data_IF_290517651109
#
_entry.id   IF_290517651109
#
_cell.length_a   1.000
_cell.length_b   1.000
_cell.length_c   1.000
_cell.angle_alpha   90.00
_cell.angle_beta   90.00
_cell.angle_gamma   90.00
#
_symmetry.space_group_name_H-M   'P 1'
#
loop_
_entity.id
_entity.type
_entity.pdbx_description
1 polymer ?
#
# COMPACT_ATOMS: atom_id res chain seq x y z
N UNK A 1 10.43 4.10 -1.72
CA UNK A 1 10.41 2.82 -0.87
C UNK A 1 11.88 2.17 -0.41
N UNK A 2 12.57 2.16 -1.29
CA UNK A 2 14.17 1.77 -0.80
C UNK A 2 15.10 2.68 0.66
N UNK A 3 14.77 3.43 0.65
CA UNK A 3 15.29 4.40 1.74
C UNK A 3 14.75 3.99 2.78
N UNK A 4 13.23 4.03 3.12
CA UNK A 4 12.81 2.72 3.67
C UNK A 4 13.42 1.78 4.90
N UNK A 5 13.98 0.96 3.65
CA UNK A 5 14.91 -0.14 4.41
C UNK A 5 15.39 0.17 5.63
N UNK A 6 15.96 1.70 6.18
CA UNK A 6 16.53 1.75 6.94
C UNK A 6 15.84 2.30 7.84
N UNK A 7 16.03 2.00 9.50
CA UNK A 7 14.96 2.02 10.64
C UNK A 7 14.99 3.63 11.09
N UNK A 8 16.34 4.26 10.97
CA UNK A 8 16.44 5.32 11.10
C UNK A 8 16.01 6.57 10.31
N UNK A 9 15.99 6.30 9.14
CA UNK A 9 15.05 7.08 7.93
C UNK A 9 13.96 6.84 8.14
N UNK A 10 13.09 5.68 8.46
CA UNK A 10 11.95 5.67 7.99
C UNK A 10 11.33 6.43 9.77
N UNK A 11 11.80 6.06 10.67
CA UNK A 11 11.68 6.54 11.72
C UNK A 11 11.34 8.56 11.76
N UNK A 12 12.60 9.24 11.60
CA UNK A 12 12.34 10.33 11.28
C UNK A 12 11.84 11.15 10.69
N UNK A 13 11.24 10.17 9.33
CA UNK A 13 10.27 10.42 8.11
C UNK A 13 8.62 10.45 8.78
N UNK A 14 8.42 9.33 9.60
CA UNK A 14 7.28 9.89 10.28
C UNK A 14 6.85 10.24 11.51
N UNK A 15 8.40 10.81 12.08
CA UNK A 15 8.04 11.75 13.15
C UNK A 15 7.62 13.03 12.75
N UNK A 16 8.25 13.02 11.48
CA UNK A 16 8.08 14.93 10.57
C UNK A 16 6.42 15.00 10.30
N UNK A 17 5.99 13.77 9.81
CA UNK A 17 4.91 13.63 9.34
C UNK A 17 3.15 14.16 10.42
N UNK A 18 4.03 13.14 11.72
CA UNK A 18 3.44 12.59 12.91
C UNK A 18 3.31 13.87 14.06
N UNK A 19 4.27 14.38 14.20
CA UNK A 19 4.60 15.28 15.13
C UNK A 19 4.60 15.25 15.97
N UNK A 20 5.45 13.49 16.17
CA UNK A 20 5.28 13.10 17.21
C UNK A 20 6.75 12.14 17.43
N UNK A 21 7.34 11.85 18.55
CA UNK A 21 8.15 10.45 18.40
C UNK A 21 7.44 9.26 18.42
N UNK A 22 8.23 8.41 17.40
CA UNK A 22 7.98 7.15 17.02
C UNK A 22 8.78 5.95 17.43
N UNK A 23 8.23 5.30 18.07
CA UNK A 23 9.14 3.94 18.01
C UNK A 23 8.67 2.43 17.23
N UNK A 24 9.38 2.37 16.64
CA UNK A 24 9.28 1.27 15.62
C UNK A 24 9.52 -0.14 16.30
N UNK A 25 8.41 -0.97 16.20
CA UNK A 25 8.60 -2.51 16.80
C UNK A 25 9.54 -3.39 15.50
N UNK A 26 8.36 -3.25 14.35
CA UNK A 26 8.97 -4.23 12.72
C UNK A 26 8.15 -3.20 11.87
N UNK A 27 8.58 -3.36 10.69
CA UNK A 27 8.72 -2.86 9.57
C UNK A 27 8.86 -3.46 8.05
N UNK A 28 8.25 -3.59 7.68
CA UNK A 28 8.30 -3.92 6.04
C UNK A 28 8.24 -3.21 5.00
N UNK A 29 9.55 -3.34 3.92
CA UNK A 29 8.67 -2.32 2.43
C UNK A 29 8.11 -3.17 1.59
N UNK A 30 7.62 -3.34 1.13
CA UNK A 30 6.31 -4.01 -0.05
C UNK A 30 6.15 -5.16 0.80
N UNK A 31 5.30 -4.96 1.27
CA UNK A 31 4.64 -5.96 2.66
C UNK A 31 3.21 -6.50 1.81
N UNK A 32 3.05 -8.05 1.41
CA UNK A 32 1.99 -8.64 0.41
C UNK A 32 0.73 -9.03 1.58
N UNK A 33 0.06 -8.53 1.71
CA UNK A 33 -1.25 -9.73 1.98
C UNK A 33 -2.43 -9.67 1.01
N UNK A 34 -2.00 -11.55 1.05
CA UNK A 34 -2.82 -12.46 0.35
C UNK A 34 -3.98 -12.58 0.98
N UNK A 35 -5.72 -12.39 0.38
CA UNK A 35 -6.75 -12.84 0.36
C UNK A 35 -7.14 -13.63 -0.38
N UNK A 36 -7.09 -15.31 0.61
CA UNK A 36 -7.42 -15.98 -0.74
C UNK A 36 -8.62 -15.80 -1.31
N UNK A 37 -9.64 -15.27 -0.72
CA UNK A 37 -11.15 -15.21 -0.97
C UNK A 37 -11.47 -14.25 -2.01
N UNK A 38 -10.28 -12.95 -2.02
CA UNK A 38 -10.78 -11.42 -2.93
C UNK A 38 -9.10 -11.01 -3.16
N UNK A 39 -9.32 -9.81 -3.04
CA UNK A 39 -8.50 -9.15 -4.09
C UNK A 39 -7.00 -8.70 -2.41
N UNK A 40 -5.86 -9.06 -2.74
CA UNK A 40 -5.02 -9.16 -2.50
C UNK A 40 -4.20 -7.43 -2.30
N UNK A 41 -3.37 -7.19 -1.31
CA UNK A 41 -3.37 -5.80 -1.40
C UNK A 41 -1.36 -6.01 -1.37
N UNK A 42 -0.53 -4.74 -2.15
CA UNK A 42 0.81 -5.18 -1.88
C UNK A 42 0.73 -3.70 -1.12
N UNK A 43 1.16 -3.32 -0.21
CA UNK A 43 1.19 -1.89 0.94
C UNK A 43 3.06 -1.46 0.49
N UNK A 44 3.34 -0.39 0.09
CA UNK A 44 4.72 -0.08 0.24
C UNK A 44 5.59 0.10 1.28
N UNK A 45 5.01 0.56 2.49
CA UNK A 45 5.86 0.50 3.32
C UNK A 45 4.62 0.20 4.56
N UNK A 46 4.79 -1.24 5.16
CA UNK A 46 4.21 -1.25 6.88
C UNK A 46 4.93 -1.31 8.08
N UNK A 47 4.13 -0.24 8.88
CA UNK A 47 5.36 -0.09 10.04
C UNK A 47 4.31 -0.57 11.33
N UNK A 48 4.70 -1.50 12.64
CA UNK A 48 4.17 -1.57 13.33
C UNK A 48 4.75 -1.08 15.26
N UNK A 49 3.83 -0.33 15.20
CA UNK A 49 4.49 0.12 16.92
C UNK A 49 3.88 0.13 18.00
N UNK A 50 4.10 0.12 19.27
CA UNK A 50 2.89 -0.58 20.54
C UNK A 50 1.53 -0.49 19.84
N UNK A 51 0.95 0.68 19.36
CA UNK A 51 -0.58 0.86 19.63
C UNK A 51 -0.48 1.93 17.73
N UNK A 52 -0.38 1.15 17.02
CA UNK A 52 -0.28 1.45 15.62
C UNK A 52 0.16 0.63 14.87
N UNK A 53 -1.10 0.62 13.39
CA UNK A 53 -0.20 -0.12 12.53
C UNK A 53 -0.51 1.50 10.99
N UNK A 54 0.84 1.65 10.77
CA UNK A 54 1.09 2.81 9.84
C UNK A 54 1.57 1.76 8.69
N UNK A 55 0.38 2.25 7.38
CA UNK A 55 0.35 2.20 6.06
C UNK A 55 0.65 3.10 5.24
N UNK A 56 2.14 2.90 4.74
CA UNK A 56 2.56 4.48 3.93
C UNK A 56 2.67 4.02 2.30
N UNK A 57 1.58 4.86 1.86
CA UNK A 57 1.77 4.47 -0.02
C UNK A 57 2.01 5.75 -0.60
N UNK A 58 3.00 5.79 -1.74
CA UNK A 58 3.96 6.32 -2.10
C UNK A 58 2.93 6.30 -3.91
N UNK A 59 2.24 7.23 -3.68
CA UNK A 59 0.80 7.81 -5.00
C UNK A 59 1.22 8.77 -6.21
N UNK A 60 1.24 8.94 -7.59
CA UNK A 60 1.83 9.53 -8.45
C UNK A 60 0.42 10.52 -8.21
N UNK A 61 -1.25 9.55 -8.73
CA UNK A 61 -2.29 10.13 -8.71
C UNK A 61 -3.48 9.86 -8.29
N UNK A 62 -4.41 10.55 -7.82
CA UNK A 62 -5.80 10.51 -7.94
C UNK A 62 -6.16 8.61 -7.55
N UNK A 63 -5.88 8.16 -8.70
CA UNK A 63 -6.39 6.75 -9.05
C UNK A 63 -6.05 5.80 -8.37
N UNK A 64 -4.51 5.88 -7.66
CA UNK A 64 -3.82 5.09 -6.56
C UNK A 64 -4.08 5.60 -5.14
N UNK A 65 -4.85 7.06 -4.77
CA UNK A 65 -4.66 7.13 -3.57
C UNK A 65 -6.53 7.76 -3.32
N UNK A 66 -7.28 6.32 -3.79
CA UNK A 66 -8.74 6.70 -3.92
C UNK A 66 -9.15 6.43 -2.33
N UNK A 67 -9.81 6.94 -1.72
CA UNK A 67 -10.59 6.61 -0.46
C UNK A 67 -10.96 5.27 0.13
N UNK A 68 -11.72 4.88 -1.24
CA UNK A 68 -12.04 3.09 -1.13
C UNK A 68 -10.58 2.34 -0.98
N UNK A 69 -9.98 2.79 -1.75
CA UNK A 69 -8.81 1.89 -1.36
C UNK A 69 -7.96 1.93 0.36
N UNK A 70 -7.95 3.42 0.26
CA UNK A 70 -7.27 3.01 1.84
C UNK A 70 -8.43 2.41 2.74
N UNK A 71 -10.03 2.53 3.06
CA UNK A 71 -11.00 2.09 3.83
C UNK A 71 -10.42 0.28 3.86
N UNK A 72 -10.01 -0.04 2.52
CA UNK A 72 -9.92 -1.56 1.51
C UNK A 72 -8.81 -2.13 2.73
N UNK A 73 -7.55 -1.56 2.44
CA UNK A 73 -6.00 -1.45 2.89
C UNK A 73 -6.33 -1.78 4.87
N UNK A 74 -6.63 -0.57 4.96
CA UNK A 74 -7.31 -1.64 6.42
C UNK A 74 -7.65 -2.20 6.93
N UNK A 75 -8.75 -2.32 6.39
CA UNK A 75 -9.75 -3.41 6.27
C UNK A 75 -8.98 -4.96 6.50
N UNK A 76 -8.30 -5.40 5.18
CA UNK A 76 -7.44 -6.17 4.70
C UNK A 76 -5.86 -6.52 6.10
N UNK A 77 -5.36 -5.46 6.81
CA UNK A 77 -4.56 -5.00 7.82
C UNK A 77 -4.93 -5.71 9.04
N UNK A 78 -6.28 -5.19 9.15
CA UNK A 78 -6.51 -5.42 10.45
C UNK A 78 -6.96 -6.94 10.56
N UNK A 79 -8.05 -7.38 9.32
CA UNK A 79 -7.78 -8.66 9.29
C UNK A 79 -7.11 -9.82 9.02
N UNK A 80 -5.84 -9.54 8.94
CA UNK A 80 -4.33 -10.30 8.48
C UNK A 80 -3.77 -10.22 9.96
N UNK A 81 -3.67 -8.89 10.90
CA UNK A 81 -3.08 -8.97 11.92
C UNK A 81 -3.55 -9.55 13.64
N UNK A 82 -5.06 -9.41 13.67
CA UNK A 82 -5.51 -9.60 14.55
C UNK A 82 -5.87 -11.16 14.83
N UNK A 83 -5.48 -11.57 16.03
CA UNK A 83 -6.07 -12.67 16.47
C UNK A 83 -7.36 -13.25 16.74
N UNK A 84 -7.84 -14.56 16.74
CA UNK A 84 -8.86 -14.97 17.16
C UNK A 84 -9.34 -14.87 19.29
N UNK A 85 -10.33 -14.25 19.50
CA UNK A 85 -10.83 -14.04 20.30
C UNK A 85 -9.86 -12.52 21.23
N UNK A 86 -9.45 -12.04 20.26
CA UNK A 86 -8.82 -10.56 20.55
C UNK A 86 -9.81 -9.68 21.09
N UNK A 87 -10.06 -8.98 22.02
CA UNK A 87 -10.84 -7.89 22.33
C UNK A 87 -10.85 -6.68 21.13
N UNK A 88 -12.07 -6.12 21.03
CA UNK A 88 -12.00 -5.41 19.95
C UNK A 88 -11.58 -3.92 20.21
N UNK A 89 -11.34 -3.38 21.23
CA UNK A 89 -10.35 -2.42 21.75
C UNK A 89 -9.36 -2.27 22.43
N UNK A 90 -8.93 -3.26 21.74
CA UNK A 90 -7.18 -3.63 21.95
C UNK A 90 -6.52 -3.89 20.40
N UNK A 91 -7.57 -3.46 19.21
CA UNK A 91 -6.95 -3.85 18.22
C UNK A 91 -6.28 -2.30 17.70
N UNK A 92 -5.29 -2.42 17.37
CA UNK A 92 -4.11 -1.27 17.21
C UNK A 92 -4.92 0.13 16.26
N UNK A 93 -4.23 1.22 16.37
CA UNK A 93 -4.59 2.22 15.93
C UNK A 93 -4.49 2.63 13.94
N UNK A 94 -5.22 2.27 13.36
CA UNK A 94 -4.83 2.14 12.04
C UNK A 94 -4.49 3.79 11.30
N UNK A 95 -3.42 4.10 10.77
CA UNK A 95 -2.75 5.18 10.13
C UNK A 95 -2.29 4.90 8.45
N UNK A 96 -3.42 5.21 7.43
CA UNK A 96 -3.01 5.19 6.30
C UNK A 96 -2.44 6.48 5.38
N UNK A 97 -1.41 6.56 5.58
CA UNK A 97 -0.62 7.60 5.09
C UNK A 97 -0.54 7.80 3.49
N UNK A 98 -1.01 8.42 2.84
CA UNK A 98 -0.86 8.99 1.29
C UNK A 98 0.33 9.73 0.75
N UNK A 99 1.21 9.56 -0.01
CA UNK A 99 2.09 10.38 -0.20
C UNK A 99 1.79 10.88 -1.85
N UNK A 100 0.98 12.20 -1.98
CA UNK A 100 0.41 12.07 -3.90
C UNK A 100 1.74 13.26 -4.41
N UNK A 101 1.91 13.14 -5.47
CA UNK A 101 2.91 14.24 -6.53
C UNK A 101 1.17 15.26 -6.41
N UNK A 102 0.74 15.17 -6.79
CA UNK A 102 -0.63 15.80 -6.77
C UNK A 102 -1.32 15.83 -6.10
N UNK A 103 -2.51 17.40 -5.50
CA UNK A 103 -3.30 17.25 -4.65
C UNK A 103 -4.56 16.48 -5.20
N UNK A 104 -4.88 15.74 -4.79
CA UNK A 104 -5.63 14.35 -4.85
C UNK A 104 -7.25 14.99 -4.30
N UNK A 105 -7.22 15.84 -3.24
CA UNK A 105 -8.27 16.44 -2.32
C UNK A 105 -8.63 17.84 -3.16
N UNK A 106 -8.14 18.41 -3.48
CA UNK A 106 -8.14 19.88 -4.15
C UNK A 106 -8.08 20.76 -3.89
N UNK A 107 -8.32 20.69 -2.14
CA UNK A 107 -8.13 21.87 -1.10
C UNK A 107 -6.91 22.85 -1.20
N UNK A 108 -5.81 22.50 -1.40
CA UNK A 108 -4.42 23.21 -1.91
C UNK A 108 -4.19 23.36 -0.76
N UNK A 109 -4.32 22.42 0.11
CA UNK A 109 -3.38 22.12 1.84
C UNK A 109 -2.26 21.28 1.29
N UNK A 110 -1.18 21.43 2.06
CA UNK A 110 0.14 20.58 2.72
C UNK A 110 -0.60 19.51 2.63
N UNK A 111 -1.08 19.19 3.44
CA UNK A 111 -1.61 17.99 4.47
C UNK A 111 -3.16 17.58 4.99
N UNK A 112 -3.58 16.70 4.83
CA UNK A 112 -5.25 16.45 5.44
C UNK A 112 -5.29 15.42 6.25
N UNK A 113 -5.71 15.51 7.28
CA UNK A 113 -6.08 14.53 8.55
C UNK A 113 -7.67 14.51 7.77
N UNK A 114 -8.02 12.83 7.56
CA UNK A 114 -9.45 12.59 7.43
C UNK A 114 -10.09 11.49 8.43
N UNK A 115 -11.02 11.64 9.10
CA UNK A 115 -11.67 11.09 10.40
C UNK A 115 -12.79 10.94 9.99
N UNK A 116 -13.52 9.69 10.81
CA UNK A 116 -15.16 9.55 10.46
C UNK A 116 -16.03 10.31 11.19
N UNK A 117 -16.77 11.22 11.58
CA UNK A 117 -17.56 12.08 12.39
C UNK A 117 -19.10 11.14 12.56
N UNK A 118 -19.53 11.54 13.87
CA UNK A 118 -21.10 11.31 14.35
C UNK A 118 -21.73 12.92 13.50
N UNK A 119 -22.48 12.53 12.61
CA UNK A 119 -23.71 13.67 11.78
C UNK A 119 -24.42 14.53 12.69
N UNK A 120 -24.78 13.96 13.82
CA UNK A 120 -25.72 14.63 14.47
C UNK A 120 -24.62 15.84 15.60
N UNK A 121 -23.64 15.50 16.01
CA UNK A 121 -22.83 16.57 16.83
C UNK A 121 -21.90 16.78 16.45
N UNK A 122 -20.83 16.67 15.07
CA UNK A 122 -19.79 16.59 14.39
C UNK A 122 -18.34 16.32 15.06
N UNK A 123 -18.86 15.05 15.80
CA UNK A 123 -17.69 15.03 16.97
C UNK A 123 -17.03 13.92 16.23
N UNK A 124 -15.70 13.92 16.20
CA UNK A 124 -14.66 12.33 15.58
C UNK A 124 -15.26 11.15 15.87
N UNK A 125 -15.62 10.38 15.10
CA UNK A 125 -15.79 8.63 15.88
C UNK A 125 -14.59 8.11 16.04
N UNK A 126 -14.55 7.84 17.38
CA UNK A 126 -13.06 7.42 17.65
C UNK A 126 -12.52 5.83 17.53
N UNK A 127 -13.00 5.19 16.51
CA UNK A 127 -12.64 3.93 15.65
C UNK A 127 -11.39 3.41 15.54
N UNK A 128 -10.37 4.40 16.09
CA UNK A 128 -8.93 4.08 16.04
C UNK A 128 -8.32 4.27 14.50
N UNK A 129 -8.96 4.92 13.71
CA UNK A 129 -8.87 5.24 12.29
C UNK A 129 -8.58 6.34 12.05
N UNK A 130 -7.14 6.47 10.94
CA UNK A 130 -7.08 7.98 10.35
C UNK A 130 -6.60 7.80 9.25
N UNK A 131 -6.92 8.47 8.06
CA UNK A 131 -6.28 8.37 6.91
C UNK A 131 -5.44 10.10 6.61
N UNK A 132 -4.02 10.08 6.09
CA UNK A 132 -3.85 10.91 6.11
C UNK A 132 -2.99 11.39 4.67
N UNK A 133 -3.63 12.60 3.93
CA UNK A 133 -3.10 12.77 2.57
C UNK A 133 -2.19 13.75 3.10
N UNK A 134 -0.78 13.29 2.02
CA UNK A 134 0.52 14.84 1.61
C UNK A 134 0.55 14.82 0.24
N UNK A 135 0.08 15.73 0.14
CA UNK A 135 0.48 16.73 -1.33
C UNK A 135 1.86 16.74 -1.26
N UNK A 136 2.80 16.51 -2.00
CA UNK A 136 4.29 16.54 -2.48
C UNK A 136 4.49 18.01 -3.25
N UNK A 137 3.48 18.27 -4.23
CA UNK A 137 3.61 19.06 -4.95
C UNK A 137 3.82 20.99 -3.87
N UNK A 138 3.21 20.67 -2.56
CA UNK A 138 3.45 21.83 -1.69
C UNK A 138 4.70 21.81 -1.13
N UNK A 139 6.16 22.56 -1.38
CA UNK A 139 6.87 22.30 -0.70
C UNK A 139 7.66 23.79 0.37
N UNK A 140 6.31 24.49 0.91
CA UNK A 140 6.66 25.12 2.18
C UNK A 140 7.82 25.07 3.07
N UNK A 141 8.47 26.27 3.49
CA UNK A 141 9.77 26.55 4.75
C UNK A 141 9.00 26.45 5.92
N UNK A 142 8.69 24.95 6.21
CA UNK A 142 8.70 24.40 7.40
C UNK A 142 9.27 23.24 6.88
N UNK A 143 8.92 21.97 8.30
CA UNK A 143 9.24 20.61 8.28
C UNK A 143 8.62 19.83 7.46
N UNK A 144 7.63 19.79 7.03
CA UNK A 144 6.84 18.63 6.06
C UNK A 144 6.89 19.33 4.87
N UNK A 145 7.04 20.44 4.53
CA UNK A 145 7.74 21.33 3.19
C UNK A 145 9.24 21.03 2.69
N UNK A 146 9.80 20.94 3.45
CA UNK A 146 11.38 20.56 3.30
C UNK A 146 11.24 18.65 2.85
N UNK A 147 10.64 17.96 3.51
CA UNK A 147 10.59 16.72 3.82
C UNK A 147 9.79 16.26 2.06
N UNK A 148 8.90 16.92 1.78
CA UNK A 148 8.50 16.95 0.46
C UNK A 148 9.34 17.26 -0.94
N UNK A 149 10.35 18.37 -0.68
CA UNK A 149 11.28 18.87 -1.27
C UNK A 149 11.88 18.21 -1.51
N UNK A 150 12.66 16.89 -0.71
CA UNK A 150 13.66 16.24 -0.67
C UNK A 150 13.15 14.61 -1.40
N UNK A 151 11.72 14.18 -1.44
CA UNK A 151 10.68 13.56 -1.85
C UNK A 151 10.85 13.32 -3.19
N UNK A 152 11.04 14.98 -3.79
CA UNK A 152 10.80 15.37 -5.48
C UNK A 152 12.44 15.50 -5.37
N UNK A 153 13.41 15.84 -4.69
CA UNK A 153 14.46 16.32 -5.13
C UNK A 153 15.61 15.16 -5.96
N UNK A 154 15.62 15.68 -6.95
CA UNK A 154 16.74 15.12 -7.93
C UNK A 154 18.32 14.60 -7.51
N UNK A 155 18.67 15.83 -6.75
CA UNK A 155 20.13 16.25 -6.37
C UNK A 155 20.36 16.25 -5.17
N UNK A 156 21.12 15.35 -4.38
CA UNK A 156 21.47 15.04 -3.31
C UNK A 156 22.26 16.28 -2.39
N UNK A 157 22.80 16.99 -3.05
CA UNK A 157 23.11 18.22 -2.17
C UNK A 157 22.00 19.53 -1.68
N UNK A 158 21.31 19.23 -2.38
CA UNK A 158 19.71 20.12 -2.37
C UNK A 158 18.97 20.00 -1.42
N UNK A 159 19.43 18.55 -0.70
CA UNK A 159 18.43 18.09 -0.05
C UNK A 159 18.40 18.87 1.61
N UNK A 160 17.84 19.03 2.28
CA UNK A 160 17.54 19.21 3.39
C UNK A 160 17.61 18.56 4.73
N UNK A 161 17.29 16.90 4.88
CA UNK A 161 17.20 15.77 5.53
C UNK A 161 18.49 15.44 5.44
N UNK A 162 19.33 15.62 6.34
CA UNK A 162 20.59 14.74 6.43
C UNK A 162 20.24 13.03 6.10
N UNK A 163 19.62 12.52 7.31
CA UNK A 163 19.12 10.91 7.00
C UNK A 163 18.47 10.60 5.47
N UNK A 164 17.79 11.48 4.92
CA UNK A 164 17.40 11.25 3.32
C UNK A 164 18.73 11.69 2.57
N UNK A 165 19.67 12.50 3.06
CA UNK A 165 20.42 12.63 1.96
C UNK A 165 21.38 11.66 2.21
N UNK A 166 21.79 11.23 3.74
CA UNK A 166 22.83 10.02 3.62
C UNK A 166 22.46 8.74 2.40
N UNK A 167 21.13 8.47 2.65
CA UNK A 167 20.63 7.21 2.04
C UNK A 167 20.57 7.21 0.64
N UNK A 168 19.85 8.50 0.08
CA UNK A 168 20.14 8.43 -1.43
C UNK A 168 21.49 8.64 -2.28
N UNK A 169 22.34 9.27 -1.16
CA UNK A 169 23.51 8.99 -1.84
C UNK A 169 24.40 7.67 -1.85
N UNK A 170 23.89 7.26 -0.67
CA UNK A 170 24.14 5.72 -0.51
C UNK A 170 23.98 4.96 -1.82
N UNK A 171 22.67 4.66 -2.40
CA UNK A 171 22.79 3.90 -3.50
C UNK A 171 22.94 4.97 -5.13
N UNK A 172 23.12 6.27 -4.81
CA UNK A 172 23.37 6.92 -5.84
C UNK A 172 24.76 6.48 -6.13
N UNK A 173 25.85 6.85 -5.22
CA UNK A 173 27.48 7.07 -5.37
C UNK A 173 28.17 6.04 -5.04
N UNK A 174 27.63 4.65 -4.22
CA UNK A 174 28.27 3.67 -3.67
C UNK A 174 28.31 2.80 -4.39
N UNK A 175 29.42 1.72 -4.84
CA UNK A 175 29.18 0.91 -5.78
C UNK A 175 27.79 -0.24 -5.12
N UNK A 176 28.14 -0.82 -3.62
CA UNK A 176 27.67 -1.33 -3.09
C UNK A 176 25.87 -0.95 -2.45
N UNK A 177 25.62 0.61 -2.51
CA UNK A 177 24.23 1.09 -3.03
C UNK A 177 23.42 1.02 -4.37
N UNK A 178 24.52 0.88 -5.48
CA UNK A 178 23.81 0.72 -6.56
C UNK A 178 23.69 -1.25 -6.70
N UNK A 179 24.51 -1.84 -6.38
CA UNK A 179 24.42 -3.12 -6.21
C UNK A 179 23.26 -3.69 -5.63
N UNK A 180 22.53 -3.23 -4.41
CA UNK A 180 21.39 -3.75 -3.63
C UNK A 180 20.46 -3.12 -4.18
N UNK A 181 20.24 -1.68 -5.21
CA UNK A 181 19.72 -1.15 -6.05
C UNK A 181 19.09 -1.84 -7.07
N UNK A 182 20.29 -2.52 -7.66
CA UNK A 182 20.25 -3.55 -9.01
C UNK A 182 18.91 -4.92 -8.38
N UNK A 183 19.77 -5.32 -7.40
CA UNK A 183 19.02 -6.42 -6.97
C UNK A 183 17.57 -6.40 -6.54
N UNK A 184 17.09 -5.33 -5.47
CA UNK A 184 16.03 -5.26 -5.50
C UNK A 184 15.07 -5.08 -7.19
N UNK A 185 15.51 -4.26 -8.04
CA UNK A 185 15.06 -4.13 -8.97
C UNK A 185 14.65 -5.59 -9.99
N UNK A 186 15.67 -6.54 -9.66
CA UNK A 186 15.37 -7.79 -10.29
C UNK A 186 14.55 -8.63 -9.44
N UNK A 187 14.13 -8.26 -8.18
CA UNK A 187 12.93 -8.76 -7.44
C UNK A 187 11.60 -8.26 -7.84
N UNK A 188 11.59 -6.98 -8.13
CA UNK A 188 10.52 -6.65 -8.28
C UNK A 188 10.41 -6.99 -9.71
N UNK A 189 10.97 -7.04 -10.59
CA UNK A 189 10.94 -7.63 -11.76
C UNK A 189 9.89 -8.63 -12.26
N UNK A 190 11.06 -9.89 -11.23
CA UNK A 190 11.00 -11.29 -10.71
C UNK A 190 8.86 -11.23 -10.49
N UNK A 191 8.46 -10.68 -9.22
CA UNK A 191 7.05 -10.70 -9.06
C UNK A 191 6.48 -9.91 -9.39
N UNK A 192 6.66 -9.14 -10.72
CA UNK A 192 5.61 -8.37 -11.32
C UNK A 192 5.85 -9.41 -12.74
N UNK A 193 6.54 -10.28 -13.11
CA UNK A 193 6.56 -11.69 -14.24
C UNK A 193 5.51 -12.52 -13.50
N UNK A 194 5.64 -13.24 -12.46
CA UNK A 194 4.98 -13.93 -11.61
C UNK A 194 3.51 -13.67 -11.40
N UNK A 195 3.12 -12.74 -10.97
CA UNK A 195 2.45 -12.06 -10.72
C UNK A 195 1.50 -12.41 -12.52
N UNK A 196 2.31 -11.35 -13.15
CA UNK A 196 1.67 -11.30 -14.78
C UNK A 196 1.08 -12.69 -15.58
N UNK A 197 2.17 -13.62 -15.09
CA UNK A 197 1.82 -14.60 -15.84
C UNK A 197 0.76 -15.36 -15.09
N UNK A 198 0.40 -15.25 -13.65
CA UNK A 198 -0.31 -15.90 -13.13
C UNK A 198 -1.99 -15.15 -13.13
N UNK A 199 -2.37 -13.91 -13.51
CA UNK A 199 -2.64 -12.97 -13.70
C UNK A 199 -3.27 -13.89 -15.38
N UNK A 200 -2.18 -13.81 -16.42
CA UNK A 200 -2.46 -13.97 -17.82
C UNK A 200 -2.82 -14.91 -18.18
N UNK A 201 -2.66 -16.69 -17.06
CA UNK A 201 -3.30 -17.76 -17.26
C UNK A 201 -4.39 -18.08 -16.70
N UNK A 202 -5.23 -17.29 -15.53
CA UNK A 202 -6.40 -16.96 -14.62
C UNK A 202 -7.16 -16.72 -16.04
N UNK A 203 -6.87 -15.45 -16.48
CA UNK A 203 -7.70 -14.59 -17.94
C UNK A 203 -7.47 -15.79 -19.04
N UNK A 204 -6.64 -16.66 -19.32
CA UNK A 204 -6.83 -17.67 -20.35
C UNK A 204 -8.10 -18.55 -20.17
N UNK A 205 -7.98 -18.88 -19.09
CA UNK A 205 -8.61 -20.07 -18.25
C UNK A 205 -10.13 -19.75 -17.99
N UNK A 206 -10.45 -18.31 -17.66
CA UNK A 206 -11.83 -18.16 -17.83
C UNK A 206 -12.30 -17.41 -19.09
N UNK A 207 -11.76 -16.72 -20.14
CA UNK A 207 -12.00 -17.33 -21.83
C UNK A 207 -12.62 -18.75 -22.05
N UNK A 208 -11.74 -19.39 -21.83
CA UNK A 208 -11.76 -21.14 -22.34
C UNK A 208 -13.05 -21.39 -21.89
N UNK A 209 -13.27 -21.05 -20.54
CA UNK A 209 -14.49 -21.85 -19.91
C UNK A 209 -15.91 -21.15 -20.54
N UNK A 210 -15.81 -19.68 -20.66
CA UNK A 210 -17.10 -18.85 -21.46
C UNK A 210 -16.83 -19.28 -22.76
N UNK A 211 -16.03 -19.71 -23.31
CA UNK A 211 -15.58 -20.07 -24.90
C UNK A 211 -16.62 -21.96 -25.04
N UNK A 212 -16.02 -22.68 -23.95
CA UNK A 212 -16.97 -23.75 -23.65
C UNK A 212 -18.43 -23.47 -23.32
N UNK A 213 -18.91 -22.66 -22.64
CA UNK A 213 -20.13 -22.30 -22.48
C UNK A 213 -20.75 -21.94 -23.50
N UNK A 214 -20.24 -20.83 -23.84
CA UNK A 214 -21.42 -20.16 -25.12
C UNK A 214 -20.98 -20.93 -26.53
N UNK A 215 -20.09 -21.95 -26.66
CA UNK A 215 -20.03 -23.01 -28.18
C UNK A 215 -20.46 -24.18 -28.33
N UNK A 216 -20.51 -24.84 -27.08
CA UNK A 216 -20.51 -26.06 -26.76
C UNK A 216 -22.05 -26.70 -25.58
N UNK A 217 -22.60 -25.40 -25.34
CA UNK A 217 -24.03 -25.58 -24.48
C UNK A 217 -23.42 -25.97 -22.76
N UNK A 218 -22.01 -26.19 -22.60
CA UNK A 218 -22.08 -26.70 -21.36
C UNK A 218 -22.08 -25.59 -20.30
N UNK A 219 -23.32 -26.35 -19.06
CA UNK A 219 -23.22 -25.53 -17.74
C UNK A 219 -21.48 -24.90 -17.17
N UNK A 220 -21.71 -24.05 -16.51
CA UNK A 220 -20.20 -23.78 -15.64
C UNK A 220 -19.74 -25.27 -14.70
N UNK A 221 -20.22 -25.72 -14.27
CA UNK A 221 -19.91 -27.24 -13.37
C UNK A 221 -19.22 -27.82 -14.88
N UNK A 222 -20.03 -28.23 -15.54
CA UNK A 222 -19.36 -28.75 -16.83
C UNK A 222 -17.97 -28.29 -16.97
N UNK A 223 -18.23 -27.27 -17.46
CA UNK A 223 -16.89 -26.71 -17.88
C UNK A 223 -15.92 -26.51 -16.76
N UNK A 224 -15.79 -26.61 -15.67
CA UNK A 224 -14.95 -26.45 -14.45
C UNK A 224 -15.07 -28.08 -14.58
N UNK A 225 -15.10 -29.31 -14.65
CA UNK A 225 -15.07 -30.52 -14.58
C UNK A 225 -13.83 -31.12 -15.59
N UNK A 226 -14.27 -30.23 -17.35
CA UNK A 226 -13.44 -30.18 -18.11
C UNK A 226 -12.33 -29.62 -17.83
N UNK A 227 -11.88 -28.83 -17.58
CA UNK A 227 -10.88 -28.11 -16.85
C UNK A 227 -10.04 -28.51 -16.16
N UNK A 228 -10.45 -29.51 -15.08
CA UNK A 228 -10.35 -30.39 -13.77
C UNK A 228 -9.85 -29.21 -12.43
N UNK A 229 -10.76 -28.14 -12.69
CA UNK A 229 -10.55 -27.53 -11.83
C UNK A 229 -11.03 -27.39 -10.07
N UNK A 230 -10.37 -27.66 -9.13
CA UNK A 230 -10.27 -28.51 -8.27
C UNK A 230 -11.97 -27.28 -7.31
N UNK A 231 -12.58 -27.72 -6.49
CA UNK A 231 -13.40 -26.88 -6.02
C UNK A 231 -13.46 -25.75 -5.37
N UNK A 232 -12.02 -26.24 -4.70
CA UNK A 232 -11.50 -24.67 -3.55
C UNK A 232 -11.26 -24.08 -4.73
N UNK A 233 -10.98 -23.89 -5.81
CA UNK A 233 -10.22 -22.80 -7.17
C UNK A 233 -12.08 -22.39 -7.64
N UNK A 234 -12.46 -22.72 -7.77
CA UNK A 234 -14.23 -22.55 -8.62
C UNK A 234 -14.93 -21.30 -7.96
N UNK A 235 -14.53 -20.74 -6.96
CA UNK A 235 -15.55 -19.76 -6.49
C UNK A 235 -14.60 -18.38 -7.41
N UNK A 236 -13.17 -18.42 -7.16
CA UNK A 236 -12.28 -17.31 -8.08
C UNK A 236 -12.88 -16.82 -9.40
N UNK A 237 -13.34 -18.57 -9.81
CA UNK A 237 -13.55 -18.13 -11.53
C UNK A 237 -15.13 -17.93 -11.54
N UNK A 238 -15.83 -17.98 -10.82
CA UNK A 238 -17.43 -17.88 -10.73
C UNK A 238 -17.12 -15.94 -10.87
N UNK A 239 -16.50 -15.44 -9.92
CA UNK A 239 -16.68 -14.53 -9.89
C UNK A 239 -16.03 -13.66 -10.59
N UNK A 240 -15.38 -13.43 -11.59
CA UNK A 240 -14.32 -13.24 -12.93
C UNK A 240 -15.72 -13.36 -14.29
N UNK A 241 -16.34 -14.57 -14.12
CA UNK A 241 -17.06 -15.30 -15.46
C UNK A 241 -18.77 -13.94 -15.08
N UNK A 242 -18.69 -13.54 -13.82
CA UNK A 242 -19.96 -12.77 -13.68
C UNK A 242 -19.72 -11.25 -13.80
N UNK A 243 -18.62 -11.07 -13.93
CA UNK A 243 -18.21 -9.26 -13.52
C UNK A 243 -17.56 -9.03 -14.97
#
# INVERSE_FOLDING_TARGET
>A
RIVFKDKECLTQFLEIILERPIEIIEWHVQYDINNILGRSISIDVFVKTENHYINIEVQRDYTGANPRRARFHGSLIDASTSYPKEEWKDLPHMIIIFITEEDVLGYGLPIYHVHRTIDENNQIFDDGSEIIYINASIQEDNALGRLMHDFLCSETSDMHYEFLRKRVSYFKETEGGRKEMCEIWEEIKQKGIIEGEAIGEMKGMVKSIQKLMSKKGYTLEEAFNFFDIPEEERSIYIQRIIS
#
